data_IF_515040426029
#
_entry.id   IF_515040426029
#
_cell.length_a   1.000
_cell.length_b   1.000
_cell.length_c   1.000
_cell.angle_alpha   90.00
_cell.angle_beta   90.00
_cell.angle_gamma   90.00
#
_symmetry.space_group_name_H-M   'P 1'
#
loop_
_entity.id
_entity.type
_entity.pdbx_description
1 polymer ?
#
# COMPACT_ATOMS: atom_id res chain seq x y z
N UNK A 1 -27.62 22.37 54.73
CA UNK A 1 -27.38 21.65 55.65
C UNK A 1 -27.62 20.02 55.47
N UNK A 2 -26.93 19.16 54.48
CA UNK A 2 -25.81 18.07 54.59
C UNK A 2 -26.24 16.75 55.12
N UNK A 3 -26.42 16.22 54.08
CA UNK A 3 -26.59 14.70 54.23
C UNK A 3 -25.92 14.24 52.69
N UNK A 4 -24.67 13.56 52.71
CA UNK A 4 -23.46 13.25 52.36
C UNK A 4 -23.63 11.92 52.08
N UNK A 5 -24.61 10.83 51.34
CA UNK A 5 -24.38 9.68 51.16
C UNK A 5 -23.64 9.13 50.34
N UNK A 6 -22.71 8.51 50.99
CA UNK A 6 -21.31 7.72 50.37
C UNK A 6 -22.36 6.30 49.81
N UNK A 7 -22.15 6.56 48.53
CA UNK A 7 -22.47 4.92 48.19
C UNK A 7 -21.12 4.22 48.09
N UNK A 8 -21.23 2.82 49.26
CA UNK A 8 -20.03 2.03 49.06
C UNK A 8 -19.92 1.12 47.80
N UNK A 9 -18.81 0.98 47.64
CA UNK A 9 -18.19 0.15 45.93
C UNK A 9 -18.90 -1.05 46.26
N UNK A 10 -19.67 -2.15 45.20
CA UNK A 10 -19.74 -3.66 45.48
C UNK A 10 -19.02 -4.17 45.40
N UNK A 11 -18.46 -4.94 46.29
CA UNK A 11 -17.48 -6.32 45.87
C UNK A 11 -17.63 -7.25 45.23
N UNK A 12 -16.68 -7.53 43.96
CA UNK A 12 -17.05 -8.67 43.02
C UNK A 12 -17.80 -8.77 42.19
N UNK A 13 -17.41 -8.20 40.80
CA UNK A 13 -16.97 -9.02 39.65
C UNK A 13 -15.30 -8.66 39.06
N UNK A 14 -14.76 -9.59 39.57
CA UNK A 14 -12.87 -9.57 39.08
C UNK A 14 -13.01 -9.02 37.52
N UNK A 15 -12.35 -8.40 37.37
CA UNK A 15 -11.91 -7.45 36.68
C UNK A 15 -11.34 -9.28 35.83
N UNK A 16 -11.48 -9.72 34.79
CA UNK A 16 -10.88 -10.77 34.00
C UNK A 16 -10.34 -9.64 32.86
N UNK A 17 -9.03 -9.79 33.78
CA UNK A 17 -7.60 -9.18 32.84
C UNK A 17 -7.75 -9.58 31.56
N UNK A 18 -8.15 -8.81 30.32
CA UNK A 18 -7.88 -9.15 29.13
C UNK A 18 -7.10 -10.20 28.84
N UNK A 19 -7.64 -11.50 28.11
CA UNK A 19 -6.27 -12.39 27.83
C UNK A 19 -4.99 -11.98 27.58
N UNK A 20 -3.94 -12.30 27.65
CA UNK A 20 -2.63 -11.96 27.15
C UNK A 20 -2.34 -11.75 25.23
N UNK A 21 -3.00 -10.71 25.14
CA UNK A 21 -2.96 -10.46 23.73
C UNK A 21 -2.02 -9.41 23.12
N UNK A 22 -1.05 -9.13 24.51
CA UNK A 22 0.05 -8.81 23.86
C UNK A 22 1.14 -9.54 23.16
N UNK A 23 1.64 -10.94 23.71
CA UNK A 23 1.97 -11.75 23.31
C UNK A 23 1.94 -11.81 21.94
N UNK A 24 0.77 -12.58 21.55
CA UNK A 24 0.00 -12.94 20.09
C UNK A 24 0.49 -11.91 19.60
N UNK A 25 0.43 -11.23 19.48
CA UNK A 25 0.43 -9.39 18.10
C UNK A 25 2.16 -9.15 18.05
N UNK A 26 2.65 -9.55 18.89
CA UNK A 26 4.56 -9.89 18.75
C UNK A 26 4.80 -10.98 18.11
N UNK A 27 4.23 -12.32 18.49
CA UNK A 27 5.16 -13.18 17.58
C UNK A 27 3.98 -13.09 15.92
N UNK A 28 3.22 -12.59 15.95
CA UNK A 28 2.73 -12.45 14.57
C UNK A 28 3.63 -11.53 13.49
N UNK A 29 4.25 -10.06 14.55
CA UNK A 29 5.58 -9.61 13.60
C UNK A 29 6.61 -10.55 13.39
N UNK A 30 7.01 -11.26 14.50
CA UNK A 30 8.11 -12.08 13.57
C UNK A 30 7.80 -12.99 12.80
N UNK A 31 6.66 -13.87 13.08
CA UNK A 31 6.63 -14.44 11.59
C UNK A 31 7.02 -13.39 9.89
N UNK A 32 6.76 -12.15 10.06
CA UNK A 32 7.24 -11.20 8.68
C UNK A 32 8.34 -11.16 8.88
N UNK A 33 8.98 -11.33 7.56
CA UNK A 33 10.35 -11.08 6.76
C UNK A 33 10.45 -9.38 6.83
N UNK A 34 10.33 -8.79 8.22
CA UNK A 34 10.41 -7.28 8.37
C UNK A 34 11.89 -6.61 8.87
N UNK A 35 12.80 -5.78 8.19
CA UNK A 35 13.47 -5.46 8.48
C UNK A 35 13.70 -5.11 10.45
N UNK A 36 14.80 -4.80 10.93
CA UNK A 36 14.64 -4.38 12.58
C UNK A 36 13.92 -3.54 12.62
N UNK A 37 13.79 -2.33 12.27
CA UNK A 37 13.26 -0.94 12.09
C UNK A 37 11.84 -1.38 12.11
N UNK A 38 11.70 -1.97 11.18
CA UNK A 38 10.35 -2.30 10.34
C UNK A 38 9.57 -3.27 11.75
N UNK A 39 10.22 -4.24 12.46
CA UNK A 39 9.88 -5.76 13.30
C UNK A 39 9.34 -4.64 14.74
N UNK A 40 10.47 -3.21 15.19
CA UNK A 40 9.88 -2.90 16.09
C UNK A 40 8.86 -1.50 16.19
N UNK A 41 8.58 -1.23 14.51
CA UNK A 41 7.19 -0.10 14.13
C UNK A 41 6.12 -1.56 14.46
N UNK A 42 6.14 -2.37 13.93
CA UNK A 42 5.26 -3.48 13.99
C UNK A 42 4.62 -3.51 15.25
N UNK A 43 5.87 -4.01 16.50
CA UNK A 43 5.54 -4.34 17.44
C UNK A 43 5.17 -3.45 18.72
N UNK A 44 5.27 -1.84 18.11
CA UNK A 44 4.51 -0.87 18.67
C UNK A 44 2.66 -0.82 18.47
N UNK A 45 2.61 -1.77 17.12
CA UNK A 45 1.00 -0.93 16.89
C UNK A 45 0.29 -2.56 16.88
N UNK A 46 -0.74 -2.18 17.58
CA UNK A 46 -1.63 -3.98 17.29
C UNK A 46 -2.73 -3.65 16.07
N UNK A 47 -2.48 -4.89 15.81
CA UNK A 47 -3.30 -5.33 14.31
C UNK A 47 -2.48 -4.87 12.96
N UNK A 48 -1.17 -4.47 13.32
CA UNK A 48 -0.45 -3.88 11.94
C UNK A 48 -0.01 -5.14 11.16
N UNK A 49 0.91 -6.27 12.22
CA UNK A 49 0.57 -7.75 11.54
C UNK A 49 -0.19 -8.22 10.34
N UNK A 50 -1.09 -7.93 10.74
CA UNK A 50 -2.94 -8.49 9.82
C UNK A 50 -2.74 -8.03 8.84
N UNK A 51 -2.74 -6.48 9.48
CA UNK A 51 -3.29 -4.94 8.34
C UNK A 51 -2.25 -5.72 7.03
N UNK A 52 -1.03 -5.81 7.61
CA UNK A 52 0.38 -5.82 6.83
C UNK A 52 0.07 -6.90 5.57
N UNK A 53 -0.56 -8.23 5.59
CA UNK A 53 -1.25 -9.33 5.46
C UNK A 53 -2.04 -9.20 4.35
N UNK A 54 -3.10 -8.46 5.07
CA UNK A 54 -4.35 -7.80 4.47
C UNK A 54 -3.50 -7.20 2.93
N UNK A 55 -3.03 -6.52 3.50
CA UNK A 55 -2.01 -5.38 1.96
C UNK A 55 -1.74 -6.30 1.41
N UNK A 56 -0.74 -7.27 1.42
CA UNK A 56 -0.55 -7.84 0.61
C UNK A 56 -0.83 -8.44 -0.60
N UNK A 57 -1.85 -9.86 0.39
CA UNK A 57 -2.80 -10.00 -0.43
C UNK A 57 -3.68 -9.43 -1.18
N UNK A 58 -4.30 -7.97 -0.94
CA UNK A 58 -5.03 -7.19 -2.03
C UNK A 58 -4.10 -6.81 -3.14
N UNK A 59 -2.79 -6.28 -2.73
CA UNK A 59 -1.79 -6.08 -3.61
C UNK A 59 -1.70 -7.43 -4.43
N UNK A 60 -1.35 -8.20 -4.15
CA UNK A 60 -1.30 -9.85 -5.02
C UNK A 60 -2.40 -10.00 -6.20
N UNK A 61 -3.69 -9.90 -5.38
CA UNK A 61 -5.10 -10.26 -6.05
C UNK A 61 -5.52 -8.83 -7.24
N UNK A 62 -5.05 -7.88 -6.54
CA UNK A 62 -4.74 -6.98 -7.97
C UNK A 62 -4.06 -7.46 -8.95
N UNK A 63 -3.05 -6.93 -8.61
CA UNK A 63 -1.82 -7.51 -9.73
C UNK A 63 -2.57 -8.55 -10.40
N UNK A 64 -2.96 -10.16 -9.96
CA UNK A 64 -3.35 -10.75 -10.52
C UNK A 64 -4.16 -10.55 -11.33
N UNK A 65 -4.93 -9.80 -10.80
CA UNK A 65 -6.41 -9.29 -11.95
C UNK A 65 -6.16 -8.95 -12.75
N UNK A 66 -4.95 -7.61 -13.20
CA UNK A 66 -4.82 -6.54 -13.98
C UNK A 66 -3.58 -7.11 -14.76
N UNK A 67 -3.06 -8.49 -14.44
CA UNK A 67 -2.31 -9.19 -15.41
C UNK A 67 -3.18 -10.63 -16.22
N UNK A 68 -4.56 -10.86 -15.64
CA UNK A 68 -4.84 -12.56 -15.95
C UNK A 68 -4.40 -12.42 -17.10
N UNK A 69 -4.73 -11.76 -18.58
CA UNK A 69 -4.41 -12.28 -19.78
C UNK A 69 -3.53 -11.63 -20.43
N UNK A 70 -2.58 -11.15 -19.37
CA UNK A 70 -0.75 -10.94 -20.22
C UNK A 70 0.01 -12.34 -20.32
N UNK A 71 1.15 -12.50 -20.70
CA UNK A 71 1.92 -13.40 -20.70
C UNK A 71 2.46 -13.55 -19.66
N UNK A 72 2.69 -12.52 -18.47
CA UNK A 72 3.29 -12.82 -17.42
C UNK A 72 2.33 -12.27 -16.57
N UNK A 73 1.68 -13.25 -15.57
CA UNK A 73 0.21 -13.24 -14.78
C UNK A 73 0.09 -12.73 -13.61
N UNK A 74 1.29 -12.32 -13.26
CA UNK A 74 1.87 -12.10 -11.70
C UNK A 74 2.29 -13.21 -10.84
N UNK A 75 2.40 -14.15 -11.49
CA UNK A 75 3.10 -15.57 -10.77
C UNK A 75 4.43 -14.62 -9.97
N UNK A 76 4.79 -15.43 -8.40
CA UNK A 76 5.93 -14.89 -8.47
C UNK A 76 6.60 -16.50 -7.56
N UNK A 77 5.81 -17.38 -8.29
CA UNK A 77 6.36 -18.79 -7.33
C UNK A 77 7.47 -19.48 -8.38
N UNK A 78 8.49 -19.67 -7.27
CA UNK A 78 9.74 -19.92 -7.66
C UNK A 78 10.73 -18.86 -8.18
N UNK A 79 10.26 -17.92 -8.73
CA UNK A 79 10.69 -16.91 -9.69
C UNK A 79 11.15 -14.78 -8.99
N UNK A 80 11.26 -15.52 -7.73
CA UNK A 80 11.34 -14.32 -6.88
C UNK A 80 12.80 -13.57 -7.40
N UNK A 81 13.63 -13.61 -8.63
CA UNK A 81 14.76 -13.27 -8.80
C UNK A 81 14.24 -12.16 -10.18
N UNK A 82 12.64 -12.04 -10.39
CA UNK A 82 12.03 -11.24 -11.06
C UNK A 82 12.40 -9.57 -10.74
N UNK A 83 11.81 -9.41 -8.90
CA UNK A 83 12.00 -8.32 -8.41
C UNK A 83 13.50 -7.99 -8.03
N UNK A 84 14.46 -8.74 -8.02
CA UNK A 84 15.56 -8.07 -7.96
C UNK A 84 16.21 -7.40 -9.53
N UNK A 85 15.09 -7.11 -10.37
CA UNK A 85 15.62 -6.86 -11.66
C UNK A 85 14.82 -5.20 -11.89
N UNK A 86 15.23 -4.13 -12.20
CA UNK A 86 14.50 -3.02 -12.91
C UNK A 86 13.81 -3.07 -13.89
N UNK A 87 12.52 -4.40 -14.05
CA UNK A 87 12.18 -4.82 -15.21
C UNK A 87 10.21 -3.67 -14.88
N UNK A 88 9.67 -3.30 -16.36
CA UNK A 88 8.56 -3.20 -15.91
C UNK A 88 7.45 -3.85 -14.73
N UNK A 89 7.53 -5.03 -15.35
CA UNK A 89 6.56 -5.59 -14.19
C UNK A 89 7.11 -5.34 -12.85
N UNK A 90 8.06 -5.50 -12.16
CA UNK A 90 8.80 -4.85 -11.02
C UNK A 90 8.23 -3.62 -10.82
N UNK A 91 8.35 -2.69 -11.80
CA UNK A 91 7.93 -1.44 -11.58
C UNK A 91 5.97 -1.12 -11.08
N UNK A 92 5.52 -1.77 -11.84
CA UNK A 92 3.96 -2.21 -11.06
C UNK A 92 4.01 -2.78 -9.96
N UNK A 93 4.92 -4.20 -9.58
CA UNK A 93 4.54 -4.53 -8.02
C UNK A 93 4.40 -4.10 -6.98
N UNK A 94 5.41 -2.51 -6.98
CA UNK A 94 6.46 -1.84 -6.30
C UNK A 94 5.00 -0.70 -5.77
N UNK A 95 4.68 -0.49 -7.33
CA UNK A 95 3.59 0.41 -7.18
C UNK A 95 1.65 0.01 -6.87
N UNK A 96 1.73 -1.48 -6.96
CA UNK A 96 0.13 -1.74 -6.84
C UNK A 96 0.54 -2.36 -4.91
N UNK A 97 1.57 -2.77 -4.60
CA UNK A 97 1.95 -3.02 -3.22
C UNK A 97 2.21 -1.79 -2.19
N UNK A 98 2.46 -1.13 -2.50
CA UNK A 98 2.59 0.46 -2.32
C UNK A 98 1.02 1.20 -1.66
N UNK A 99 0.40 1.15 -3.13
CA UNK A 99 -1.05 1.17 -3.12
C UNK A 99 -1.77 0.36 -1.87
N UNK A 100 -1.78 -0.96 -2.02
CA UNK A 100 -2.52 -1.89 -1.20
C UNK A 100 -1.83 -1.67 0.09
N UNK A 101 -0.86 -0.96 0.36
CA UNK A 101 -0.68 -1.31 2.05
C UNK A 101 -0.90 0.47 2.05
N UNK A 102 -1.13 0.92 1.57
CA UNK A 102 -1.98 2.67 1.60
C UNK A 102 -3.51 2.71 1.97
N UNK A 103 -4.06 1.87 1.09
CA UNK A 103 -5.52 1.72 1.28
C UNK A 103 -5.92 1.04 2.84
N UNK A 104 -4.67 -0.86 2.27
CA UNK A 104 -5.39 -1.17 4.02
C UNK A 104 -5.22 -0.73 5.31
N UNK A 105 -4.21 0.42 5.50
CA UNK A 105 -3.77 0.67 6.32
C UNK A 105 -4.83 1.94 6.91
N UNK A 106 -5.24 2.27 6.12
CA UNK A 106 -6.29 3.94 5.85
C UNK A 106 -7.85 3.20 6.27
N UNK A 107 -8.17 2.34 6.11
CA UNK A 107 -9.35 1.32 6.30
C UNK A 107 -8.87 0.44 7.53
N UNK A 108 -8.07 -0.20 7.92
CA UNK A 108 -7.31 -0.73 9.36
C UNK A 108 -7.82 0.37 10.11
N UNK A 109 -7.44 1.72 10.34
CA UNK A 109 -7.52 2.63 10.93
C UNK A 109 -9.03 3.05 11.20
N UNK A 110 -9.98 3.27 10.01
CA UNK A 110 -11.36 3.78 9.88
C UNK A 110 -12.19 3.06 11.08
N UNK A 111 -11.48 1.13 10.35
CA UNK A 111 -12.31 -0.06 11.05
C UNK A 111 -12.37 -0.69 12.87
N UNK A 112 -11.12 0.50 13.16
CA UNK A 112 -10.53 0.09 14.83
C UNK A 112 -10.17 -1.51 14.53
N UNK A 113 -9.37 -1.52 13.41
CA UNK A 113 -8.36 -2.98 13.65
C UNK A 113 -6.85 -2.51 14.24
N UNK A 114 -6.98 -1.36 13.98
CA UNK A 114 -5.70 -0.98 14.20
C UNK A 114 -5.51 -0.07 15.48
N UNK A 115 -5.34 0.13 16.60
CA UNK A 115 -5.52 0.48 18.18
C UNK A 115 -4.47 1.98 18.16
N UNK A 116 -3.83 2.19 17.43
CA UNK A 116 -3.10 3.56 18.13
C UNK A 116 -2.84 4.54 16.24
N UNK A 117 -4.24 4.25 15.74
CA UNK A 117 -4.90 5.12 14.95
C UNK A 117 -6.57 5.77 14.38
N UNK A 118 -6.50 6.85 14.32
CA UNK A 118 -8.15 7.02 14.86
C UNK A 118 -8.88 7.27 12.98
N UNK A 119 -9.86 7.44 13.06
CA UNK A 119 -10.70 8.27 11.74
C UNK A 119 -10.14 8.62 11.10
N UNK A 120 -10.27 9.77 10.27
CA UNK A 120 -9.91 10.69 9.56
C UNK A 120 -10.65 11.89 10.38
N UNK A 121 -10.02 12.97 10.79
CA UNK A 121 -9.95 14.20 11.84
C UNK A 121 -10.45 15.64 10.72
N UNK A 122 -10.53 15.44 9.34
CA UNK A 122 -10.16 16.61 8.72
C UNK A 122 -11.19 17.81 9.13
N UNK A 123 -10.50 19.09 9.01
CA UNK A 123 -11.44 19.79 9.39
C UNK A 123 -12.21 20.47 8.37
N UNK A 124 -13.69 20.65 8.18
CA UNK A 124 -14.36 21.38 7.13
C UNK A 124 -15.25 20.18 6.70
N UNK A 125 -15.47 19.09 7.09
CA UNK A 125 -16.26 18.19 7.14
C UNK A 125 -17.54 18.66 7.35
N UNK A 126 -18.40 18.93 7.00
CA UNK A 126 -20.11 19.78 7.52
C UNK A 126 -20.49 18.80 8.76
N UNK A 127 -19.43 17.80 9.53
CA UNK A 127 -20.05 16.37 10.50
C UNK A 127 -19.67 16.87 11.60
N UNK A 128 -19.30 18.09 12.04
CA UNK A 128 -19.58 18.54 13.75
C UNK A 128 -20.73 18.21 14.05
N UNK A 129 -22.29 17.97 13.62
CA UNK A 129 -23.07 17.68 13.97
C UNK A 129 -23.33 16.32 13.85
N UNK A 130 -22.51 15.59 13.06
CA UNK A 130 -22.43 14.45 12.73
C UNK A 130 -21.71 13.07 13.58
N UNK A 131 -21.24 14.06 14.55
CA UNK A 131 -20.72 13.22 16.12
C UNK A 131 -21.64 12.98 16.16
N UNK A 132 -23.29 12.66 16.45
CA UNK A 132 -24.13 12.11 16.83
C UNK A 132 -24.46 10.74 16.38
N UNK A 133 -24.26 10.69 14.76
CA UNK A 133 -24.17 9.51 14.46
C UNK A 133 -23.29 8.39 13.85
N UNK A 134 -22.13 8.28 14.63
CA UNK A 134 -20.94 7.77 14.55
C UNK A 134 -20.29 7.03 13.40
N UNK A 135 -20.13 7.77 11.95
CA UNK A 135 -19.77 7.66 10.65
C UNK A 135 -18.07 7.68 10.62
N UNK A 136 -17.64 6.67 10.14
CA UNK A 136 -16.06 6.73 10.72
C UNK A 136 -15.30 7.14 8.98
N UNK A 137 -14.55 7.74 8.76
CA UNK A 137 -13.77 8.14 7.40
C UNK A 137 -12.42 7.32 7.63
N UNK A 138 -11.97 6.82 6.08
CA UNK A 138 -10.40 6.58 6.16
C UNK A 138 -9.50 7.36 6.20
N UNK A 139 -8.48 6.76 7.20
CA UNK A 139 -7.13 7.52 7.73
C UNK A 139 -6.47 7.88 6.57
N UNK A 140 -6.65 8.50 5.44
CA UNK A 140 -5.44 8.16 4.53
C UNK A 140 -4.07 9.56 4.81
N UNK A 141 -4.67 9.99 5.44
CA UNK A 141 -2.88 10.90 6.35
C UNK A 141 -2.09 9.98 7.36
N UNK A 142 -3.03 9.77 7.86
CA UNK A 142 -2.56 8.39 9.22
C UNK A 142 -1.39 7.65 7.57
N UNK A 143 -2.46 6.70 7.21
CA UNK A 143 -2.05 5.77 6.48
C UNK A 143 -0.48 6.38 5.24
N UNK A 144 -0.59 7.08 4.36
CA UNK A 144 0.62 7.42 4.06
C UNK A 144 1.63 8.16 4.80
N UNK A 145 1.48 8.95 6.06
CA UNK A 145 2.62 9.06 7.04
C UNK A 145 3.10 7.95 7.58
N UNK A 146 2.67 6.99 7.89
CA UNK A 146 3.04 5.60 8.51
C UNK A 146 3.64 4.85 7.83
N UNK A 147 3.16 4.69 6.36
CA UNK A 147 4.33 3.79 5.32
C UNK A 147 5.42 4.52 4.88
N UNK A 148 5.28 6.05 5.18
CA UNK A 148 6.26 6.59 4.44
C UNK A 148 7.73 6.30 5.10
N UNK A 149 7.12 6.36 6.91
CA UNK A 149 8.27 6.07 8.09
C UNK A 149 8.79 4.51 8.36
N UNK A 150 7.31 3.61 7.63
CA UNK A 150 7.96 2.45 7.54
C UNK A 150 8.64 1.43 6.94
N UNK A 151 8.35 2.26 5.42
CA UNK A 151 9.51 1.43 4.61
C UNK A 151 10.81 2.63 4.41
N UNK A 152 10.92 3.81 5.43
CA UNK A 152 11.76 4.73 6.04
C UNK A 152 12.68 5.45 4.56
N UNK A 153 13.02 6.50 4.97
CA UNK A 153 13.46 8.00 4.06
C UNK A 153 14.63 7.25 3.39
N UNK A 154 15.31 6.43 1.91
CA UNK A 154 16.53 6.34 1.43
C UNK A 154 16.86 8.11 1.10
N UNK A 155 17.09 8.89 2.13
CA UNK A 155 17.56 9.86 1.84
C UNK A 155 19.61 10.04 1.39
N UNK A 156 19.53 10.00 0.09
CA UNK A 156 21.00 10.10 -0.60
C UNK A 156 21.25 8.79 -1.13
N UNK A 157 20.08 7.80 -1.32
CA UNK A 157 21.37 6.54 -2.03
C UNK A 157 21.56 7.06 -3.63
N UNK A 158 22.57 6.29 -3.60
CA UNK A 158 23.83 6.55 -5.09
C UNK A 158 22.87 5.33 -6.11
N UNK A 159 22.66 4.34 -5.37
CA UNK A 159 21.59 3.46 -6.34
C UNK A 159 20.46 3.79 -7.01
N UNK A 160 20.77 3.51 -8.53
CA UNK A 160 19.60 3.85 -9.12
C UNK A 160 18.35 2.92 -9.37
N UNK A 161 18.36 1.99 -8.88
CA UNK A 161 17.37 0.86 -8.53
C UNK A 161 16.61 1.32 -7.52
N UNK A 162 17.08 1.84 -5.97
CA UNK A 162 16.34 2.06 -4.97
C UNK A 162 15.57 3.71 -5.19
N UNK A 163 16.29 4.17 -6.11
CA UNK A 163 15.53 5.59 -6.47
C UNK A 163 14.18 5.63 -7.20
N UNK A 164 14.30 4.30 -8.83
CA UNK A 164 13.27 4.40 -9.12
C UNK A 164 12.04 3.34 -8.64
N UNK A 165 12.59 2.47 -7.48
CA UNK A 165 11.79 1.72 -6.33
C UNK A 165 10.75 2.72 -5.87
N UNK A 166 11.74 3.73 -4.98
CA UNK A 166 10.72 4.91 -4.18
C UNK A 166 10.12 5.55 -5.37
N UNK A 167 10.63 6.24 -6.27
CA UNK A 167 9.33 6.50 -7.08
C UNK A 167 8.01 5.76 -7.59
N UNK A 168 8.38 4.43 -7.72
CA UNK A 168 7.22 3.73 -8.13
C UNK A 168 6.67 3.38 -7.17
N UNK A 169 7.05 3.74 -5.68
CA UNK A 169 6.57 3.65 -4.10
C UNK A 169 5.19 4.77 -4.42
N UNK A 170 6.00 5.88 -4.84
CA UNK A 170 4.87 7.14 -4.51
C UNK A 170 3.90 6.85 -5.47
N UNK A 171 4.44 6.78 -6.58
CA UNK A 171 3.02 6.53 -7.57
C UNK A 171 2.04 5.96 -7.28
N UNK A 172 2.63 4.97 -6.94
CA UNK A 172 0.91 4.12 -5.96
C UNK A 172 0.43 4.63 -4.85
N UNK A 173 1.21 5.28 -3.92
CA UNK A 173 0.79 6.17 -2.92
C UNK A 173 0.01 7.30 -3.44
N UNK A 174 0.15 7.98 -4.11
CA UNK A 174 -0.54 9.20 -5.10
C UNK A 174 -1.58 8.19 -5.96
N UNK A 175 -1.72 7.07 -6.61
CA UNK A 175 -2.80 6.72 -7.11
C UNK A 175 -4.17 6.30 -6.70
N UNK A 176 -3.90 5.89 -4.95
CA UNK A 176 -4.64 5.82 -4.25
C UNK A 176 -5.29 6.88 -3.52
N UNK A 177 -4.21 8.40 -3.41
CA UNK A 177 -4.96 9.65 -3.22
C UNK A 177 -5.85 10.14 -4.02
N UNK A 178 -5.32 10.15 -5.03
CA UNK A 178 -6.33 10.63 -5.98
C UNK A 178 -7.88 9.79 -5.93
N UNK A 179 -7.99 8.50 -5.66
CA UNK A 179 -9.04 8.07 -5.92
C UNK A 179 -9.97 8.21 -3.90
N UNK A 180 -9.29 9.20 -3.22
CA UNK A 180 -10.32 9.17 -2.16
C UNK A 180 -11.36 10.26 -2.20
N UNK A 181 -12.27 10.27 -2.19
CA UNK A 181 -14.05 10.95 -2.15
C UNK A 181 -14.33 11.29 -0.69
N UNK A 182 -15.14 12.34 -0.57
CA UNK A 182 -16.45 12.95 0.52
C UNK A 182 -17.15 11.91 -0.31
N UNK A 183 -17.70 11.33 0.79
CA UNK A 183 -18.92 10.21 0.02
C UNK A 183 -20.03 11.06 1.73
N UNK A 184 -21.53 11.44 1.14
CA UNK A 184 -22.42 11.40 2.14
C UNK A 184 -23.27 10.67 1.66
N UNK A 185 -24.05 10.61 3.11
CA UNK A 185 -25.73 9.91 3.24
C UNK A 185 -26.17 10.54 3.54
N UNK A 186 -27.46 11.27 2.93
CA UNK A 186 -28.76 11.81 3.55
C UNK A 186 -29.98 11.28 4.66
N UNK A 187 -30.07 11.95 5.53
CA UNK A 187 -30.95 11.75 6.31
C UNK A 187 -32.26 12.39 6.83
N UNK A 188 -32.58 13.20 5.80
CA UNK A 188 -33.92 13.55 5.78
C UNK A 188 -35.41 13.36 5.59
N UNK A 189 -36.53 13.76 5.82
CA UNK A 189 -37.84 13.32 5.64
C UNK A 189 -37.92 12.63 4.14
N UNK A 190 -38.49 11.57 3.88
CA UNK A 190 -38.64 11.28 1.94
C UNK A 190 -37.54 10.86 1.93
N UNK A 191 -36.35 10.83 2.19
CA UNK A 191 -34.98 10.84 1.62
C UNK A 191 -34.33 12.22 0.61
N UNK A 192 -35.01 13.44 1.71
CA UNK A 192 -34.05 14.71 1.55
C UNK A 192 -32.60 14.33 2.11
N UNK A 193 -32.09 15.43 1.41
CA UNK A 193 -30.46 16.24 1.76
C UNK A 193 -30.63 17.17 2.83
N UNK A 194 -31.54 17.36 3.29
CA UNK A 194 -31.62 18.90 4.47
C UNK A 194 -30.76 18.38 5.66
N UNK A 195 -30.48 16.85 5.84
CA UNK A 195 -29.47 16.70 7.16
C UNK A 195 -28.54 15.60 5.88
N UNK A 196 -27.36 15.82 5.99
CA UNK A 196 -26.24 14.59 5.59
C UNK A 196 -25.22 14.34 6.57
N UNK A 197 -24.87 13.22 6.52
CA UNK A 197 -23.43 13.13 6.92
C UNK A 197 -22.59 12.74 6.15
N UNK A 198 -21.11 13.26 5.84
CA UNK A 198 -20.24 13.31 5.22
C UNK A 198 -18.69 12.49 5.80
N UNK A 199 -18.78 11.66 5.25
CA UNK A 199 -16.92 11.58 5.43
C UNK A 199 -16.18 10.89 5.23
N UNK A 200 -14.51 10.92 4.32
CA UNK A 200 -13.62 10.54 3.52
C UNK A 200 -13.58 9.35 3.33
N UNK A 201 -13.75 8.60 2.30
CA UNK A 201 -13.78 7.27 1.70
C UNK A 201 -13.11 6.99 0.61
N UNK A 202 -12.23 5.77 0.52
CA UNK A 202 -11.29 5.56 -0.29
C UNK A 202 -12.47 4.87 -1.45
N UNK A 203 -12.19 5.03 -2.73
CA UNK A 203 -12.22 4.67 -3.85
C UNK A 203 -12.36 2.95 -4.01
N UNK A 204 -13.18 1.84 -4.74
CA UNK A 204 -12.94 0.38 -4.69
C UNK A 204 -11.17 0.51 -5.09
N UNK A 205 -10.43 -0.42 -4.56
CA UNK A 205 -8.89 -0.94 -4.74
C UNK A 205 -8.88 -0.91 -6.18
N UNK A 206 -9.73 -1.62 -7.03
CA UNK A 206 -10.00 -2.07 -8.43
C UNK A 206 -9.58 -1.16 -9.43
N UNK A 207 -10.35 0.16 -8.97
CA UNK A 207 -10.36 1.58 -9.63
C UNK A 207 -8.61 1.78 -9.49
N UNK A 208 -8.03 2.11 -8.23
CA UNK A 208 -6.57 2.06 -8.14
C UNK A 208 -5.71 1.34 -9.07
N UNK A 209 -5.79 -0.47 -9.27
CA UNK A 209 -5.04 -1.29 -10.19
C UNK A 209 -5.42 -0.69 -11.58
N UNK A 210 -6.65 -0.26 -11.92
CA UNK A 210 -6.86 0.11 -13.25
C UNK A 210 -6.31 1.19 -13.61
N UNK A 211 -5.61 2.42 -12.68
CA UNK A 211 -5.21 3.45 -12.97
C UNK A 211 -3.37 3.17 -13.05
N UNK A 212 -3.24 2.55 -11.86
CA UNK A 212 -1.78 1.62 -12.52
C UNK A 212 -1.51 0.83 -13.23
N UNK A 213 -2.41 0.04 -13.95
CA UNK A 213 -2.10 -0.83 -14.71
C UNK A 213 -2.07 0.11 -16.19
N UNK A 214 -2.65 1.46 -16.52
CA UNK A 214 -2.69 2.29 -17.42
C UNK A 214 -0.88 3.08 -17.72
N UNK A 215 -0.59 2.97 -16.03
CA UNK A 215 0.59 3.96 -15.96
C UNK A 215 1.55 2.77 -16.14
N UNK A 216 1.21 1.17 -16.39
CA UNK A 216 2.39 0.63 -16.42
C UNK A 216 2.57 0.43 -18.41
N UNK A 217 1.42 0.58 -18.55
CA UNK A 217 1.79 0.08 -20.29
C UNK A 217 2.76 2.01 -20.64
N UNK A 218 1.83 2.43 -20.33
CA UNK A 218 2.84 3.84 -20.51
C UNK A 218 4.29 4.36 -19.78
N UNK A 219 4.92 3.37 -19.01
CA UNK A 219 5.98 3.52 -18.28
C UNK A 219 7.11 3.42 -19.21
N UNK A 220 8.28 4.69 -18.20
CA UNK A 220 9.25 5.29 -18.82
C UNK A 220 10.47 4.70 -18.32
N UNK A 221 11.44 3.65 -19.52
CA UNK A 221 12.72 3.55 -19.37
C UNK A 221 13.31 4.71 -18.81
N UNK A 222 14.20 4.76 -17.40
CA UNK A 222 15.17 5.49 -16.90
C UNK A 222 16.46 5.21 -17.18
N UNK A 223 17.44 5.89 -17.26
CA UNK A 223 18.57 5.75 -16.85
C UNK A 223 19.16 6.69 -15.75
N UNK A 224 20.50 6.48 -15.30
CA UNK A 224 21.14 7.61 -14.51
C UNK A 224 21.53 9.01 -15.14
N UNK A 225 21.57 9.79 -14.83
CA UNK A 225 21.79 10.99 -14.69
C UNK A 225 22.82 11.84 -13.23
N UNK A 226 24.03 12.23 -13.39
CA UNK A 226 24.71 12.46 -11.98
C UNK A 226 24.21 14.04 -12.25
N UNK A 227 23.86 14.88 -11.35
CA UNK A 227 24.19 16.38 -11.30
C UNK A 227 25.35 16.72 -10.75
N UNK A 228 26.04 17.54 -11.58
CA UNK A 228 27.37 17.64 -10.86
C UNK A 228 27.15 18.71 -9.96
N UNK A 229 25.95 19.71 -10.36
CA UNK A 229 26.09 20.72 -8.83
C UNK A 229 25.53 20.46 -7.55
N UNK A 230 24.85 19.26 -7.43
CA UNK A 230 24.06 18.18 -6.42
C UNK A 230 24.93 17.07 -5.98
N UNK A 231 25.74 16.77 -6.90
CA UNK A 231 26.28 15.23 -6.35
C UNK A 231 24.85 14.14 -5.83
N UNK A 232 23.70 14.66 -6.36
CA UNK A 232 22.63 13.40 -6.74
C UNK A 232 22.35 13.01 -7.57
N UNK A 233 21.99 11.95 -7.78
CA UNK A 233 21.77 10.86 -8.78
C UNK A 233 20.33 11.34 -9.27
N UNK A 234 20.12 11.61 -10.42
CA UNK A 234 18.70 11.95 -11.29
C UNK A 234 18.02 10.83 -12.10
N UNK A 235 16.86 10.05 -11.64
CA UNK A 235 16.04 9.76 -12.68
C UNK A 235 15.93 10.38 -14.59
N UNK A 236 16.78 10.10 -15.20
CA UNK A 236 16.64 10.62 -16.76
C UNK A 236 16.00 9.85 -17.72
N UNK A 237 15.22 10.17 -18.22
CA UNK A 237 14.25 9.88 -19.67
C UNK A 237 14.81 9.82 -20.55
N UNK A 238 14.87 9.32 -21.56
CA UNK A 238 15.25 9.18 -23.08
C UNK A 238 13.86 10.20 -23.92
N UNK A 239 14.79 10.90 -24.34
CA UNK A 239 13.82 12.00 -25.31
C UNK A 239 13.12 10.93 -26.58
N UNK A 240 11.58 11.27 -26.47
CA UNK A 240 10.99 10.93 -27.85
C UNK A 240 11.51 11.35 -28.94
N UNK A 241 11.47 10.54 -29.97
CA UNK A 241 11.82 10.98 -31.31
C UNK A 241 11.16 12.01 -31.68
N UNK A 242 11.46 13.23 -32.27
CA UNK A 242 10.58 14.41 -32.90
C UNK A 242 10.59 15.34 -31.24
N UNK A 243 11.15 14.99 -29.85
CA UNK A 243 10.92 16.61 -29.17
C UNK A 243 12.61 17.00 -29.21
N UNK A 244 12.26 18.59 -29.28
CA UNK A 244 13.49 19.03 -28.88
C UNK A 244 14.11 19.57 -27.64
N UNK A 245 13.85 18.94 -26.99
CA UNK A 245 14.20 19.21 -25.16
C UNK A 245 14.83 17.83 -25.26
N UNK A 246 15.89 18.41 -24.72
CA UNK A 246 17.06 17.08 -24.05
C UNK A 246 16.15 16.40 -22.87
N UNK A 247 16.37 15.19 -22.79
CA UNK A 247 15.63 14.30 -21.97
C UNK A 247 15.35 15.13 -20.44
N UNK A 248 13.87 14.41 -20.44
CA UNK A 248 13.35 15.68 -18.83
C UNK A 248 13.45 14.32 -17.87
N UNK A 249 13.24 14.88 -16.66
CA UNK A 249 13.10 14.10 -15.34
C UNK A 249 11.15 13.72 -15.70
N UNK A 250 11.33 12.10 -15.31
CA UNK A 250 10.02 11.53 -15.66
C UNK A 250 8.81 12.22 -14.61
N UNK A 251 7.52 11.99 -14.94
CA UNK A 251 6.51 12.52 -14.41
C UNK A 251 6.09 12.33 -13.30
N UNK A 252 5.81 13.02 -11.74
CA UNK A 252 5.36 11.87 -10.46
C UNK A 252 4.67 10.90 -10.85
N UNK A 253 3.33 11.40 -12.06
CA UNK A 253 2.41 10.03 -12.64
C UNK A 253 2.74 8.69 -13.30
N UNK A 254 4.27 8.88 -13.72
CA UNK A 254 5.01 7.82 -14.61
C UNK A 254 5.43 6.96 -13.71
N UNK A 255 5.08 5.30 -14.20
CA UNK A 255 5.81 4.21 -13.71
C UNK A 255 7.22 4.40 -14.53
N UNK A 256 8.20 3.98 -13.35
CA UNK A 256 9.79 3.92 -14.60
C UNK A 256 10.35 2.51 -13.99
N UNK A 257 11.08 1.86 -14.75
CA UNK A 257 11.85 1.16 -15.03
C UNK A 257 13.38 1.24 -15.68
N UNK A 258 14.22 0.34 -15.82
CA UNK A 258 15.42 0.17 -16.05
C UNK A 258 16.22 -0.54 -17.03
N UNK A 259 15.64 -1.52 -16.67
CA UNK A 259 15.60 -2.89 -17.68
C UNK A 259 15.05 -3.61 -18.85
N UNK A 260 14.99 -4.02 -19.63
CA UNK A 260 13.93 -4.05 -20.70
C UNK A 260 13.35 -6.06 -20.28
N UNK A 261 12.01 -5.87 -20.45
CA UNK A 261 11.36 -7.37 -20.02
C UNK A 261 11.89 -8.52 -20.79
N UNK A 262 11.89 -9.61 -20.02
CA UNK A 262 12.35 -11.03 -20.64
C UNK A 262 11.06 -11.36 -21.70
N UNK A 263 11.20 -12.34 -22.32
CA UNK A 263 10.41 -12.98 -22.98
C UNK A 263 9.52 -13.76 -21.97
N UNK A 264 8.33 -13.07 -21.85
CA UNK A 264 7.38 -14.43 -21.25
C UNK A 264 6.97 -15.55 -21.68
N UNK A 265 7.06 -15.18 -23.08
CA UNK A 265 6.55 -17.00 -24.16
C UNK A 265 7.32 -18.41 -23.68
N UNK A 266 8.66 -17.90 -23.33
CA UNK A 266 9.45 -19.02 -22.93
C UNK A 266 9.63 -19.22 -21.84
N UNK A 267 10.21 -20.41 -21.20
CA UNK A 267 10.35 -21.11 -20.05
C UNK A 267 11.91 -20.24 -20.05
N UNK A 268 11.85 -19.34 -18.71
CA UNK A 268 13.01 -18.82 -18.63
C UNK A 268 13.25 -18.98 -16.87
N UNK A 269 14.57 -18.22 -15.92
CA UNK A 269 14.59 -18.39 -14.79
C UNK A 269 13.87 -17.04 -14.19
N UNK A 270 12.86 -16.18 -14.68
CA UNK A 270 11.80 -15.39 -15.06
C UNK A 270 10.20 -15.53 -15.00
N UNK A 271 10.00 -16.87 -16.60
CA UNK A 271 8.70 -16.91 -16.92
C UNK A 271 8.72 -18.29 -16.74
N UNK A 272 7.39 -19.09 -16.47
CA UNK A 272 6.87 -20.56 -16.38
C UNK A 272 7.17 -20.51 -18.08
N UNK A 273 6.65 -19.62 -18.69
CA UNK A 273 6.46 -20.15 -20.41
C UNK A 273 4.95 -19.86 -20.58
N UNK A 274 4.28 -19.78 -22.07
CA UNK A 274 3.29 -19.96 -21.85
C UNK A 274 2.34 -21.21 -22.65
N UNK A 275 3.25 -21.99 -22.48
CA UNK A 275 2.77 -23.27 -23.40
C UNK A 275 1.96 -23.91 -22.24
N UNK A 276 1.19 -24.76 -22.15
CA UNK A 276 0.51 -25.78 -21.02
C UNK A 276 -0.50 -25.04 -20.17
N UNK A 277 -0.40 -23.43 -20.07
CA UNK A 277 -1.16 -22.04 -19.83
C UNK A 277 -2.95 -22.32 -19.57
N UNK A 278 -3.24 -23.65 -19.00
CA UNK A 278 -4.32 -23.77 -18.40
C UNK A 278 -4.50 -22.36 -17.34
N UNK A 279 -5.47 -21.95 -17.47
CA UNK A 279 -6.32 -20.37 -16.55
C UNK A 279 -6.39 -21.47 -15.27
N UNK A 280 -5.00 -21.26 -14.70
CA UNK A 280 -5.13 -21.67 -13.59
C UNK A 280 -5.43 -20.66 -12.16
N UNK A 281 -6.83 -21.66 -11.58
CA UNK A 281 -7.68 -21.25 -10.29
C UNK A 281 -6.36 -21.37 -9.43
N UNK A 282 -5.99 -20.07 -9.45
CA UNK A 282 -4.86 -20.34 -7.93
C UNK A 282 -5.75 -20.45 -6.81
N UNK A 283 -5.54 -21.77 -5.84
CA UNK A 283 -6.04 -21.74 -4.81
C UNK A 283 -4.68 -21.31 -3.64
N UNK A 284 -4.83 -20.34 -2.80
CA UNK A 284 -4.15 -19.67 -1.82
C UNK A 284 -3.54 -20.59 -1.09
N UNK A 285 -2.15 -21.29 -1.12
CA UNK A 285 -0.92 -22.31 -0.63
C UNK A 285 -0.62 -21.43 0.05
N UNK A 286 -0.01 -22.48 1.18
CA UNK A 286 1.03 -21.84 2.11
C UNK A 286 2.10 -20.65 1.35
N UNK A 287 2.44 -21.35 -0.08
CA UNK A 287 3.39 -20.09 -0.65
C UNK A 287 3.22 -18.87 -0.44
N UNK A 288 1.99 -17.97 0.05
CA UNK A 288 1.42 -16.86 0.50
C UNK A 288 2.97 -16.06 1.11
N UNK A 289 3.49 -16.86 2.16
CA UNK A 289 4.08 -16.27 3.22
C UNK A 289 5.63 -15.70 2.35
N UNK A 290 5.93 -16.48 1.07
CA UNK A 290 7.39 -16.20 0.54
C UNK A 290 6.92 -14.69 -0.91
N UNK A 291 5.61 -15.13 -0.82
CA UNK A 291 5.06 -13.72 -1.71
C UNK A 291 5.01 -12.38 -1.26
N UNK A 292 4.64 -12.43 0.21
CA UNK A 292 4.59 -11.86 1.39
C UNK A 292 5.72 -10.88 1.22
N UNK A 293 6.89 -11.60 1.15
CA UNK A 293 8.47 -10.69 1.38
C UNK A 293 8.43 -10.14 -0.11
N UNK A 294 8.23 -10.62 -1.34
CA UNK A 294 7.93 -9.90 -2.19
C UNK A 294 7.51 -8.21 -2.41
N UNK A 295 6.37 -8.72 -1.91
CA UNK A 295 5.21 -7.16 -2.11
C UNK A 295 5.07 -6.71 -0.73
N UNK A 296 5.34 -7.21 0.50
CA UNK A 296 5.62 -6.38 1.46
C UNK A 296 7.04 -5.05 1.91
N UNK A 297 8.06 -5.82 1.41
CA UNK A 297 9.29 -5.34 1.41
C UNK A 297 10.02 -5.69 0.26
N UNK A 298 9.87 -5.26 -0.95
CA UNK A 298 10.81 -4.92 -2.35
C UNK A 298 11.93 -4.07 -1.83
N UNK A 299 13.05 -4.82 -0.66
CA UNK A 299 13.86 -3.99 -0.22
C UNK A 299 15.01 -4.62 -1.01
N UNK A 300 16.30 -4.61 -1.52
CA UNK A 300 17.31 -5.18 -2.18
C UNK A 300 17.44 -5.98 -0.63
N UNK A 301 18.33 -6.78 -0.73
CA UNK A 301 19.25 -7.55 0.26
C UNK A 301 20.73 -6.50 0.45
N UNK A 302 21.12 -6.05 1.71
CA UNK A 302 21.81 -5.63 1.47
C UNK A 302 22.81 -6.45 1.73
#
# INVERSE_FOLDING_TARGET
LTGREVLTPFPGLGTAAAPAQGGAHLKQCDLLKLSRRQKQLCRREPGLAETLRDAAHLGLLECQFQFRHERWNCSLEGRMGLLKRGFKETAFLYAVSSAALTHTLARACSAGRMERCTCDDSPGLESRQAWQWGVCGDNLKYSTKFLSNFLGSKRGNKDLRARADAHNTHVGIKAVKSGLRTTCKCHGVSGSCAVRTCWKQLSPFRETGQVLKLRYDSAVKVSSATNEALGRLELWAPSRQGSPTKGLAPRSGDLVYMEDSPSFCRPSKYSPGTAGSAVARSRLTATSTSQIRAILLSQPPE
#
